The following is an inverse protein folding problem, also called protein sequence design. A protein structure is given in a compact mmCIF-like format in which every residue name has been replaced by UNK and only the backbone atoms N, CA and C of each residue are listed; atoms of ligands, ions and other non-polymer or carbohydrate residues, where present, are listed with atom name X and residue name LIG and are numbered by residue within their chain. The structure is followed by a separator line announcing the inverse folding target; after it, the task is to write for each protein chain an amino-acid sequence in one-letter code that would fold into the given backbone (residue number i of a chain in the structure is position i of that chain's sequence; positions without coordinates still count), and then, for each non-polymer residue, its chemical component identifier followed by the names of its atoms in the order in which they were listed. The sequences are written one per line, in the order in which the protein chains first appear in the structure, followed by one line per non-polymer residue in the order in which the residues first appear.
data_IF_004335139954
#
_entry.id   IF_004335139954
#
_cell.length_a   1.000
_cell.length_b   1.000
_cell.length_c   1.000
_cell.angle_alpha   90.00
_cell.angle_beta   90.00
_cell.angle_gamma   90.00
#
_symmetry.space_group_name_H-M   'P 1'
#
loop_
_entity.id
_entity.type
_entity.pdbx_description
1 polymer ?
#
# COMPACT_ATOMS: atom_id res chain seq x y z
N UNK A 1 26.04 13.78 29.42
CA UNK A 1 25.60 12.54 28.86
C UNK A 1 24.07 12.16 29.56
N UNK A 2 23.16 12.78 28.57
CA UNK A 2 21.76 12.53 29.34
C UNK A 2 21.17 10.96 28.79
N UNK A 3 20.99 10.27 29.66
CA UNK A 3 20.51 8.81 29.61
C UNK A 3 19.48 8.46 28.97
N UNK A 4 19.55 8.75 27.15
CA UNK A 4 17.81 8.61 26.56
C UNK A 4 17.10 7.02 27.27
N UNK A 5 16.78 7.37 28.10
CA UNK A 5 15.07 6.15 28.13
C UNK A 5 14.87 5.33 27.06
N UNK A 6 14.54 4.51 26.38
CA UNK A 6 14.22 3.70 25.21
C UNK A 6 12.70 4.09 25.43
N UNK A 7 12.08 4.67 24.42
CA UNK A 7 10.27 4.90 24.85
C UNK A 7 10.10 3.54 24.55
N UNK A 8 9.08 3.10 25.45
CA UNK A 8 8.66 1.71 25.22
C UNK A 8 7.65 1.91 23.97
N UNK A 9 7.30 0.61 22.95
CA UNK A 9 6.80 0.75 21.56
C UNK A 9 5.42 1.42 22.16
N UNK A 10 5.11 2.02 20.54
CA UNK A 10 3.19 2.28 20.98
C UNK A 10 2.15 1.53 20.99
N UNK A 11 1.33 1.58 21.57
CA UNK A 11 0.29 0.84 21.76
C UNK A 11 -0.69 1.19 21.04
N UNK A 12 -1.14 0.27 20.40
CA UNK A 12 -2.56 0.35 19.25
C UNK A 12 -3.97 0.78 19.94
N UNK A 13 -4.26 1.37 19.02
CA UNK A 13 -5.35 2.45 19.73
C UNK A 13 -6.67 1.41 20.63
N UNK A 14 -7.45 1.75 21.44
CA UNK A 14 -7.84 1.22 22.67
C UNK A 14 -9.21 0.73 21.43
N UNK A 15 -9.26 -0.99 21.62
CA UNK A 15 -10.12 -1.73 20.38
C UNK A 15 -9.81 -2.12 20.03
N UNK A 16 -8.26 -2.14 19.18
CA UNK A 16 -7.84 -2.97 18.59
C UNK A 16 -7.60 -4.57 18.85
N UNK A 17 -7.66 -5.24 18.08
CA UNK A 17 -8.20 -6.76 18.43
C UNK A 17 -6.70 -7.14 18.26
N UNK A 18 -6.78 -8.56 19.84
CA UNK A 18 -5.05 -8.73 20.13
C UNK A 18 -4.95 -9.47 18.27
N UNK A 19 -3.38 -9.58 18.71
CA UNK A 19 -2.65 -10.08 17.29
C UNK A 19 -3.11 -11.61 16.67
N UNK A 20 -3.45 -12.76 17.63
CA UNK A 20 -4.11 -13.42 17.49
C UNK A 20 -5.64 -13.47 16.51
N UNK A 21 -6.37 -12.55 16.61
CA UNK A 21 -7.52 -12.29 16.36
C UNK A 21 -7.22 -11.57 15.13
N UNK A 22 -6.68 -10.41 14.79
CA UNK A 22 -6.21 -10.15 13.42
C UNK A 22 -5.68 -10.65 12.56
N UNK A 23 -5.02 -11.70 13.32
CA UNK A 23 -4.38 -12.95 11.99
C UNK A 23 -5.36 -13.91 11.69
N UNK A 24 -6.40 -14.26 12.75
CA UNK A 24 -7.51 -14.93 12.32
C UNK A 24 -8.14 -14.63 11.01
N UNK A 25 -9.12 -12.91 11.32
CA UNK A 25 -9.41 -12.38 10.23
C UNK A 25 -8.61 -12.22 8.74
N UNK A 26 -6.89 -12.13 9.14
CA UNK A 26 -6.77 -11.93 7.27
C UNK A 26 -6.51 -13.42 7.36
N UNK A 27 -6.49 -14.58 7.93
CA UNK A 27 -6.61 -15.97 6.97
C UNK A 27 -7.62 -16.12 6.57
N UNK A 28 -9.18 -15.50 6.90
CA UNK A 28 -10.12 -15.78 6.27
C UNK A 28 -10.07 -14.29 5.36
N UNK A 29 -9.59 -13.46 5.14
CA UNK A 29 -9.41 -13.61 4.29
C UNK A 29 -8.64 -13.60 2.92
N UNK A 30 -7.52 -14.64 3.19
CA UNK A 30 -6.40 -15.22 2.40
C UNK A 30 -6.79 -16.38 2.27
N UNK A 31 -7.99 -17.41 2.58
CA UNK A 31 -8.55 -18.92 2.37
C UNK A 31 -8.01 -19.25 1.12
N UNK A 32 -8.80 -18.53 0.58
CA UNK A 32 -9.15 -18.93 -1.06
C UNK A 32 -7.13 -18.92 -1.48
N UNK A 33 -6.79 -18.17 -1.47
CA UNK A 33 -5.30 -17.70 -2.03
C UNK A 33 -3.98 -18.83 -1.50
N UNK A 34 -4.47 -19.13 -0.33
CA UNK A 34 -4.04 -20.84 0.53
C UNK A 34 -4.19 -21.92 0.02
N UNK A 35 -5.40 -21.96 -0.40
CA UNK A 35 -5.77 -23.18 -1.20
C UNK A 35 -5.40 -23.32 -2.41
N UNK A 36 -5.06 -22.32 -3.50
CA UNK A 36 -4.63 -22.08 -4.86
C UNK A 36 -2.88 -22.31 -4.90
N UNK A 37 -2.29 -21.81 -3.68
CA UNK A 37 -0.82 -21.96 -3.66
C UNK A 37 -0.43 -23.03 -2.78
N UNK A 38 -1.37 -24.04 -2.09
CA UNK A 38 -1.25 -25.41 -2.04
C UNK A 38 -1.49 -26.06 -2.59
N UNK A 39 -2.75 -25.69 -3.74
CA UNK A 39 -2.71 -26.87 -4.95
C UNK A 39 -1.24 -26.68 -6.19
N UNK A 40 -0.95 -25.03 -6.05
CA UNK A 40 0.12 -25.20 -6.61
C UNK A 40 1.70 -25.76 -6.16
N UNK A 41 1.57 -25.93 -5.21
CA UNK A 41 2.97 -26.69 -4.15
C UNK A 41 2.60 -28.41 -4.45
N UNK A 42 1.84 -28.68 -4.35
CA UNK A 42 1.45 -30.34 -3.95
C UNK A 42 1.96 -31.35 -5.88
N UNK A 43 2.59 -30.67 -6.61
CA UNK A 43 3.14 -31.12 -7.27
C UNK A 43 2.23 -31.59 -9.03
N UNK A 44 1.21 -30.70 -9.37
CA UNK A 44 0.82 -30.36 -10.47
C UNK A 44 1.28 -29.33 -11.38
N UNK A 45 3.01 -29.24 -11.36
CA UNK A 45 3.53 -29.02 -12.22
C UNK A 45 4.08 -27.38 -11.51
N UNK A 46 5.26 -26.55 -11.50
CA UNK A 46 5.35 -25.45 -11.56
C UNK A 46 4.17 -24.45 -12.78
N UNK A 47 3.45 -24.09 -13.06
CA UNK A 47 2.56 -23.68 -13.98
C UNK A 47 3.61 -22.29 -14.43
N UNK A 48 4.38 -22.20 -15.91
CA UNK A 48 5.07 -21.45 -16.25
C UNK A 48 4.63 -20.36 -15.55
N UNK A 49 5.10 -19.17 -15.46
CA UNK A 49 4.79 -18.25 -15.52
C UNK A 49 4.50 -17.12 -16.50
N UNK A 50 3.47 -16.57 -16.84
CA UNK A 50 2.42 -16.54 -16.66
C UNK A 50 1.12 -17.71 -16.01
N UNK A 51 0.32 -18.02 -15.18
CA UNK A 51 -0.11 -19.68 -14.88
C UNK A 51 -0.68 -19.81 -16.40
N UNK A 52 -0.24 -20.62 -16.78
CA UNK A 52 -0.63 -20.73 -18.58
C UNK A 52 -2.33 -21.28 -18.52
N UNK A 53 -3.17 -21.50 -19.45
CA UNK A 53 -4.53 -21.89 -19.15
C UNK A 53 -4.81 -22.88 -19.00
N UNK A 54 -3.96 -23.83 -19.61
CA UNK A 54 -4.28 -25.50 -18.58
C UNK A 54 -3.69 -25.83 -17.50
N UNK A 55 -3.01 -24.72 -16.95
CA UNK A 55 -2.79 -24.97 -15.37
C UNK A 55 -4.19 -24.26 -14.57
N UNK A 56 -4.69 -22.79 -15.22
CA UNK A 56 -5.80 -22.48 -14.89
C UNK A 56 -6.65 -23.81 -14.82
N UNK A 57 -7.34 -24.02 -16.11
CA UNK A 57 -8.18 -24.96 -16.80
C UNK A 57 -8.46 -26.13 -15.39
N UNK A 58 -6.80 -26.64 -15.14
CA UNK A 58 -6.84 -27.84 -14.13
C UNK A 58 -7.40 -27.22 -12.96
N UNK A 59 -6.76 -26.71 -12.55
CA UNK A 59 -7.45 -25.55 -11.09
C UNK A 59 -8.72 -25.17 -11.01
N UNK A 60 -8.90 -24.62 -11.62
CA UNK A 60 -10.56 -24.82 -11.87
C UNK A 60 -11.65 -26.23 -11.57
N UNK A 61 -10.94 -27.14 -12.59
CA UNK A 61 -11.81 -28.51 -12.32
C UNK A 61 -11.63 -29.08 -11.19
N UNK A 62 -10.48 -28.97 -10.07
CA UNK A 62 -9.96 -29.63 -8.89
C UNK A 62 -10.34 -28.78 -8.14
N UNK A 63 -10.78 -27.64 -8.01
CA UNK A 63 -10.88 -26.57 -6.70
C UNK A 63 -12.88 -26.11 -7.10
N UNK A 64 -13.37 -26.63 -7.58
CA UNK A 64 -14.98 -26.09 -8.05
C UNK A 64 -14.83 -24.20 -8.32
N UNK A 65 -14.00 -23.80 -9.19
CA UNK A 65 -13.93 -22.20 -9.02
C UNK A 65 -14.32 -22.52 -10.57
N UNK A 66 -14.47 -20.51 -10.72
CA UNK A 66 -13.96 -20.49 -11.98
C UNK A 66 -12.59 -20.41 -12.64
N UNK A 67 -12.10 -20.39 -13.82
CA UNK A 67 -10.87 -19.56 -14.30
C UNK A 67 -10.55 -18.85 -13.75
N UNK A 68 -11.58 -17.38 -13.77
CA UNK A 68 -11.54 -15.76 -13.44
C UNK A 68 -11.13 -15.96 -11.59
N UNK A 69 -11.73 -16.72 -11.06
CA UNK A 69 -11.90 -16.55 -9.38
C UNK A 69 -10.44 -17.51 -8.97
N UNK A 70 -9.29 -18.59 -9.69
CA UNK A 70 -8.29 -19.32 -9.77
C UNK A 70 -7.49 -17.77 -10.00
N UNK A 71 -7.31 -17.44 -11.02
CA UNK A 71 -6.25 -15.77 -11.62
C UNK A 71 -6.26 -15.18 -10.21
N UNK A 72 -7.76 -14.31 -9.87
CA UNK A 72 -7.32 -14.40 -9.05
C UNK A 72 -6.92 -14.33 -7.50
N UNK A 73 -7.47 -15.11 -7.32
CA UNK A 73 -6.64 -16.22 -6.28
C UNK A 73 -5.67 -16.62 -6.23
N UNK A 74 -4.45 -16.71 -7.54
CA UNK A 74 -3.48 -16.98 -7.45
C UNK A 74 -2.64 -15.31 -7.76
N UNK A 75 -3.78 -14.51 -7.92
CA UNK A 75 -2.52 -13.38 -8.00
C UNK A 75 -2.51 -12.48 -6.75
N UNK A 76 -3.74 -13.18 -5.97
CA UNK A 76 -3.65 -12.61 -4.45
C UNK A 76 -2.80 -13.46 -3.58
N UNK A 77 -2.44 -14.87 -3.63
CA UNK A 77 -1.33 -15.18 -3.49
C UNK A 77 0.12 -15.35 -3.91
N UNK A 78 0.41 -14.39 -4.68
CA UNK A 78 1.60 -14.02 -5.59
C UNK A 78 2.02 -12.69 -4.40
N UNK A 79 0.76 -11.81 -4.65
CA UNK A 79 1.22 -10.44 -3.94
C UNK A 79 1.04 -11.04 -2.12
N UNK A 80 0.33 -11.71 -1.33
CA UNK A 80 0.77 -11.65 -0.28
C UNK A 80 1.74 -12.76 0.09
N UNK A 81 2.64 -13.16 -0.63
CA UNK A 81 3.69 -13.63 -0.64
C UNK A 81 3.53 -15.06 0.07
N UNK A 82 2.39 -15.93 -0.85
CA UNK A 82 2.33 -17.15 -0.09
C UNK A 82 2.74 -17.74 -1.40
N UNK A 83 3.10 -17.55 -2.60
CA UNK A 83 3.32 -18.16 -3.88
C UNK A 83 4.91 -17.23 -3.93
N UNK A 84 6.24 -17.87 -4.26
CA UNK A 84 7.26 -17.03 -4.75
C UNK A 84 7.45 -17.79 -6.45
N UNK A 85 8.05 -16.50 -7.44
CA UNK A 85 8.35 -16.75 -8.72
C UNK A 85 9.53 -16.64 -8.77
N UNK A 86 10.39 -17.96 -9.70
CA UNK A 86 11.52 -18.28 -9.89
C UNK A 86 11.77 -18.60 -11.22
N UNK A 87 12.20 -17.29 -11.80
CA UNK A 87 12.20 -17.79 -13.14
C UNK A 87 10.98 -17.51 -13.83
N UNK A 88 10.67 -18.78 -14.50
CA UNK A 88 9.41 -19.45 -15.30
C UNK A 88 8.51 -20.19 -14.25
N UNK A 89 8.95 -20.67 -13.38
CA UNK A 89 8.66 -21.49 -11.89
C UNK A 89 7.98 -20.45 -10.39
N UNK A 90 6.58 -21.05 -10.25
CA UNK A 90 6.01 -20.97 -8.63
C UNK A 90 6.48 -21.77 -7.96
N UNK A 91 6.79 -21.44 -6.68
CA UNK A 91 7.63 -22.37 -5.66
C UNK A 91 6.78 -21.66 -4.27
N UNK A 92 6.21 -22.40 -3.73
CA UNK A 92 5.73 -22.38 -2.30
C UNK A 92 6.85 -21.27 -1.48
N UNK A 93 5.91 -20.07 -1.06
CA UNK A 93 6.75 -19.22 -0.30
C UNK A 93 6.87 -19.43 0.98
N UNK A 94 7.72 -19.20 1.71
CA UNK A 94 8.06 -19.14 3.20
C UNK A 94 6.55 -19.13 4.32
N UNK A 95 6.31 -17.71 3.59
CA UNK A 95 4.65 -17.58 4.41
C UNK A 95 3.60 -18.43 3.95
N UNK A 96 3.52 -19.56 3.50
CA UNK A 96 2.59 -20.58 3.16
C UNK A 96 2.82 -21.55 4.07
N UNK A 97 4.79 -21.93 4.40
CA UNK A 97 5.27 -22.82 4.99
C UNK A 97 5.17 -22.68 6.54
N UNK A 98 4.93 -21.15 6.90
CA UNK A 98 4.58 -20.46 8.13
C UNK A 98 3.20 -20.70 8.35
N UNK A 99 2.10 -20.72 7.62
CA UNK A 99 0.73 -20.26 7.53
C UNK A 99 0.50 -21.04 8.92
N UNK A 100 0.40 -21.99 9.22
CA UNK A 100 -0.54 -22.42 10.58
C UNK A 100 0.45 -22.35 11.91
N UNK A 101 1.62 -21.64 12.04
CA UNK A 101 2.18 -21.34 13.41
C UNK A 101 2.51 -20.02 13.33
N UNK A 102 2.62 -18.83 12.48
CA UNK A 102 3.27 -17.57 12.37
C UNK A 102 2.64 -16.48 12.53
N UNK A 103 1.68 -15.91 13.04
CA UNK A 103 0.51 -15.15 13.15
C UNK A 103 1.34 -13.51 12.52
N UNK A 104 2.02 -13.53 13.04
CA UNK A 104 2.95 -12.25 12.29
C UNK A 104 3.47 -11.90 10.91
N UNK A 105 3.65 -13.59 10.32
CA UNK A 105 3.92 -13.89 8.97
C UNK A 105 2.83 -13.69 8.14
N UNK A 106 1.50 -14.03 8.53
CA UNK A 106 -0.11 -14.03 8.14
C UNK A 106 -0.02 -12.24 7.92
N UNK A 107 0.14 -12.09 8.96
CA UNK A 107 -0.12 -10.35 9.24
C UNK A 107 0.43 -9.75 8.20
N UNK A 108 1.66 -9.91 7.69
CA UNK A 108 2.39 -9.34 7.03
C UNK A 108 2.30 -9.71 6.03
N UNK A 109 1.84 -10.71 5.74
CA UNK A 109 1.07 -11.34 3.87
C UNK A 109 0.18 -10.47 3.80
N UNK A 110 -0.81 -10.72 4.19
CA UNK A 110 -2.00 -9.81 4.26
C UNK A 110 -1.96 -8.23 4.24
N UNK A 111 -1.28 -8.00 4.81
CA UNK A 111 -0.84 -6.58 4.85
C UNK A 111 -0.36 -6.26 3.48
N UNK A 112 0.81 -6.96 2.65
CA UNK A 112 1.61 -7.02 1.72
C UNK A 112 0.12 -7.09 0.24
N UNK A 113 -0.36 -7.85 0.58
CA UNK A 113 -1.92 -7.42 -0.52
C UNK A 113 -2.81 -6.12 -0.63
N UNK A 114 -2.72 -5.96 1.17
CA UNK A 114 -3.58 -4.64 0.89
C UNK A 114 -2.52 -3.31 0.55
N UNK A 115 -1.48 -3.12 0.56
CA UNK A 115 -0.54 -2.49 -0.03
C UNK A 115 -1.07 -2.68 -1.37
N UNK A 116 -1.14 -3.64 -2.58
CA UNK A 116 -1.17 -4.28 -3.51
C UNK A 116 -2.54 -4.48 -3.94
N UNK A 117 -3.49 -3.70 -3.23
CA UNK A 117 -4.68 -3.83 -3.60
C UNK A 117 -5.13 -3.23 -5.13
N UNK A 118 -4.46 -2.00 -5.37
CA UNK A 118 -4.86 -2.01 -6.96
C UNK A 118 -4.34 -2.82 -7.89
N UNK A 119 -3.81 -3.45 -7.65
CA UNK A 119 -2.93 -5.04 -8.69
C UNK A 119 -3.46 -5.85 -8.72
N UNK A 120 -4.85 -6.40 -7.54
CA UNK A 120 -5.63 -7.06 -7.70
C UNK A 120 -6.71 -7.13 -8.15
N UNK A 121 -7.40 -5.51 -8.08
CA UNK A 121 -8.89 -4.86 -8.56
C UNK A 121 -8.40 -3.94 -9.35
N UNK A 122 -8.10 -4.46 -10.77
CA UNK A 122 -8.21 -4.00 -12.44
C UNK A 122 -8.63 -2.52 -11.86
N UNK A 123 -8.21 -1.52 -12.43
CA UNK A 123 -8.46 -0.30 -12.52
C UNK A 123 -9.89 0.00 -13.94
N UNK A 124 -10.87 0.58 -13.50
CA UNK A 124 -11.64 0.86 -14.89
C UNK A 124 -11.49 1.55 -16.53
N UNK A 125 -12.00 0.37 -17.51
CA UNK A 125 -11.83 0.59 -18.52
C UNK A 125 -11.91 1.74 -18.97
N UNK A 126 -10.87 2.68 -19.95
CA UNK A 126 -11.17 3.39 -20.79
C UNK A 126 -10.71 4.68 -19.92
N UNK A 127 -9.87 4.72 -18.65
CA UNK A 127 -9.27 5.79 -17.69
C UNK A 127 -8.32 5.98 -18.18
N UNK A 128 -7.43 6.89 -17.87
CA UNK A 128 -6.19 7.28 -18.29
C UNK A 128 -5.14 6.89 -16.76
N UNK A 129 -4.37 6.28 -17.26
CA UNK A 129 -3.06 6.01 -16.18
C UNK A 129 -2.61 6.52 -15.64
N UNK A 130 -2.20 7.50 -15.29
CA UNK A 130 -2.06 9.01 -14.74
C UNK A 130 -3.26 9.23 -13.38
N UNK A 131 -4.97 9.20 -13.82
CA UNK A 131 -5.54 9.53 -13.08
C UNK A 131 -5.57 8.27 -12.11
N UNK A 132 -5.68 7.11 -12.43
CA UNK A 132 -5.77 5.53 -11.50
C UNK A 132 -4.17 5.97 -10.86
N UNK A 133 -2.99 6.18 -10.96
CA UNK A 133 -2.27 6.71 -9.97
C UNK A 133 -2.08 7.74 -9.05
N UNK A 134 -3.08 9.40 -9.44
CA UNK A 134 -3.02 10.20 -8.47
C UNK A 134 -4.41 9.29 -7.48
N UNK A 135 -5.14 8.89 -8.14
CA UNK A 135 -6.01 8.27 -6.81
C UNK A 135 -5.80 6.95 -6.25
N UNK A 136 -4.40 6.63 -6.20
CA UNK A 136 -3.82 5.44 -6.13
C UNK A 136 -2.93 5.79 -4.72
N UNK A 137 -2.85 7.36 -5.12
CA UNK A 137 -1.55 8.21 -4.45
C UNK A 137 -2.46 8.89 -3.32
N UNK A 138 -3.82 9.57 -3.42
CA UNK A 138 -4.36 10.08 -2.73
C UNK A 138 -5.18 9.21 -1.48
N UNK A 139 -5.45 7.64 -2.07
CA UNK A 139 -5.71 6.45 -0.72
C UNK A 139 -5.10 6.96 0.53
N UNK A 140 -3.89 6.70 0.81
CA UNK A 140 -3.02 6.95 2.07
C UNK A 140 -4.10 8.16 2.97
N UNK A 141 -4.72 9.19 2.50
CA UNK A 141 -5.27 9.81 3.14
C UNK A 141 -6.70 9.97 3.60
N UNK A 142 -7.27 9.43 2.51
CA UNK A 142 -9.01 8.75 2.77
C UNK A 142 -8.63 7.62 4.01
N UNK A 143 -7.43 6.92 3.90
CA UNK A 143 -7.67 5.43 4.68
C UNK A 143 -7.49 6.30 6.22
N UNK A 144 -6.79 7.61 6.02
CA UNK A 144 -6.11 8.17 7.62
C UNK A 144 -7.64 8.74 8.41
N UNK A 145 -8.21 9.62 7.03
CA UNK A 145 -9.65 10.08 7.81
C UNK A 145 -10.46 8.84 8.29
N UNK A 146 -10.43 7.24 7.64
CA UNK A 146 -11.38 6.46 8.22
C UNK A 146 -11.01 6.12 9.52
N UNK A 147 -9.58 5.79 9.47
CA UNK A 147 -8.88 5.49 10.86
C UNK A 147 -9.03 6.53 11.86
N UNK A 148 -8.79 7.82 11.75
CA UNK A 148 -9.54 8.89 12.80
C UNK A 148 -10.84 8.74 13.26
N UNK A 149 -11.63 8.42 12.23
CA UNK A 149 -13.00 8.55 12.23
C UNK A 149 -14.09 8.07 13.73
N UNK A 150 -13.11 6.63 13.66
CA UNK A 150 -13.18 5.63 14.38
C UNK A 150 -14.52 4.78 14.50
N UNK A 151 -15.31 5.28 13.31
CA UNK A 151 -16.58 5.05 12.66
C UNK A 151 -17.12 5.06 11.30
N UNK A 152 -18.16 4.78 11.02
CA UNK A 152 -18.48 4.90 9.56
C UNK A 152 -17.87 5.90 8.82
N UNK A 153 -17.31 6.82 7.85
CA UNK A 153 -17.46 7.59 6.92
C UNK A 153 -18.50 7.64 5.41
N UNK A 154 -19.21 8.83 5.18
CA UNK A 154 -20.12 9.27 4.38
C UNK A 154 -18.95 9.35 3.26
N UNK A 155 -19.84 8.35 1.85
CA UNK A 155 -18.97 8.79 0.78
C UNK A 155 -18.70 9.71 0.15
N UNK A 156 -19.87 10.81 0.09
CA UNK A 156 -19.42 12.10 -0.31
C UNK A 156 -18.35 12.90 0.48
N UNK A 157 -18.14 12.67 1.69
CA UNK A 157 -17.24 13.51 2.76
C UNK A 157 -15.76 12.36 2.30
N UNK A 158 -15.40 11.30 1.77
CA UNK A 158 -14.03 10.64 1.22
C UNK A 158 -14.09 11.05 -0.23
N UNK A 159 -15.28 11.63 -0.98
CA UNK A 159 -15.03 12.17 -2.48
C UNK A 159 -14.21 13.63 -2.48
N UNK A 160 -14.61 14.33 -1.67
CA UNK A 160 -14.57 15.75 -1.68
C UNK A 160 -12.88 15.88 -0.91
N UNK A 161 -12.68 15.01 0.00
CA UNK A 161 -11.49 14.70 0.16
C UNK A 161 -10.41 14.06 -0.60
N UNK A 162 -10.90 13.05 -1.45
CA UNK A 162 -10.16 12.73 -3.01
C UNK A 162 -10.08 13.97 -3.68
N UNK A 163 -10.92 14.29 -4.39
CA UNK A 163 -11.27 15.44 -5.62
C UNK A 163 -10.07 16.48 -4.64
N UNK A 164 -10.03 17.36 -3.44
CA UNK A 164 -9.00 17.70 -2.88
C UNK A 164 -7.81 17.33 -2.93
N UNK A 165 -7.42 16.07 -3.01
CA UNK A 165 -6.19 15.60 -3.09
C UNK A 165 -5.40 15.68 -4.17
N UNK A 166 -6.01 15.47 -5.25
CA UNK A 166 -6.27 14.90 -6.34
C UNK A 166 -5.67 16.22 -7.06
N UNK A 167 -6.16 17.54 -6.62
CA UNK A 167 -6.24 18.54 -7.28
C UNK A 167 -4.63 19.04 -6.61
N UNK A 168 -4.41 19.09 -5.06
CA UNK A 168 -2.87 19.15 -4.75
C UNK A 168 -1.79 18.48 -5.45
N UNK A 169 -2.29 17.04 -5.94
CA UNK A 169 -0.82 16.28 -6.60
C UNK A 169 -1.18 16.96 -8.33
N UNK A 170 -2.07 17.29 -9.22
CA UNK A 170 -1.55 18.27 -9.93
C UNK A 170 -1.19 19.49 -9.75
N UNK A 171 -1.36 20.42 -9.03
CA UNK A 171 -0.61 21.52 -8.49
C UNK A 171 1.17 21.01 -8.30
N UNK A 172 1.26 19.90 -7.45
CA UNK A 172 2.66 19.59 -7.13
C UNK A 172 3.31 18.97 -8.08
N UNK A 173 2.86 18.34 -9.32
CA UNK A 173 3.16 17.69 -10.39
C UNK A 173 3.63 18.70 -11.78
N UNK A 174 2.71 20.12 -11.74
CA UNK A 174 2.79 21.41 -12.94
C UNK A 174 4.41 21.95 -12.42
N UNK A 175 4.97 21.18 -14.06
CA UNK A 175 6.45 22.32 -13.95
C UNK A 175 5.73 22.84 -15.02
N UNK A 176 5.72 24.64 -14.50
CA UNK A 176 5.64 25.38 -14.90
C UNK A 176 5.19 25.67 -16.68
N UNK A 177 4.80 25.40 -17.55
CA UNK A 177 4.42 25.76 -18.51
C UNK A 177 4.72 27.18 -19.70
N UNK A 178 5.53 26.98 -19.68
CA UNK A 178 6.19 28.21 -20.53
C UNK A 178 5.11 28.09 -21.95
N UNK A 179 4.00 28.77 -21.88
CA UNK A 179 3.11 29.26 -22.78
C UNK A 179 1.79 29.33 -22.78
N UNK A 180 0.93 30.33 -23.52
CA UNK A 180 -0.07 31.02 -23.52
C UNK A 180 -1.60 29.41 -23.06
N UNK A 181 -2.09 29.69 -22.28
CA UNK A 181 -3.13 28.42 -21.60
C UNK A 181 -4.46 28.64 -22.06
N UNK A 182 -5.01 28.44 -23.15
CA UNK A 182 -6.35 28.58 -23.54
C UNK A 182 -7.36 28.04 -22.62
N UNK A 183 -8.27 27.85 -22.09
CA UNK A 183 -9.46 28.05 -21.15
C UNK A 183 -9.96 26.94 -21.32
N UNK A 184 -9.30 25.21 -20.67
CA UNK A 184 -10.26 24.50 -21.23
C UNK A 184 -11.32 23.79 -19.88
N UNK A 185 -12.21 23.49 -20.96
CA UNK A 185 -13.95 23.74 -20.57
C UNK A 185 -14.01 21.86 -19.31
N UNK A 186 -13.32 22.32 -17.82
CA UNK A 186 -13.20 20.71 -17.29
C UNK A 186 -14.30 20.54 -15.87
N UNK A 187 -15.00 21.21 -15.59
CA UNK A 187 -15.11 20.88 -14.02
C UNK A 187 -16.66 19.58 -13.32
N UNK A 188 -17.40 19.41 -14.89
CA UNK A 188 -18.26 18.21 -14.88
C UNK A 188 -17.59 17.24 -15.01
N UNK A 189 -16.40 16.92 -16.13
CA UNK A 189 -16.25 15.66 -16.23
C UNK A 189 -14.77 14.67 -15.13
N UNK A 190 -14.72 16.02 -14.34
CA UNK A 190 -13.60 16.06 -13.20
C UNK A 190 -14.24 15.43 -12.14
N UNK A 191 -15.61 16.02 -11.68
CA UNK A 191 -16.38 15.11 -10.89
C UNK A 191 -16.78 13.81 -10.49
N UNK A 192 -17.52 13.70 -11.97
CA UNK A 192 -17.61 11.94 -12.19
C UNK A 192 -16.67 11.45 -11.55
N UNK A 193 -15.21 11.44 -12.89
CA UNK A 193 -14.19 10.78 -13.13
C UNK A 193 -13.67 10.52 -11.38
N UNK A 194 -13.51 11.24 -10.43
CA UNK A 194 -13.29 11.38 -8.64
C UNK A 194 -14.41 10.37 -8.63
N UNK A 195 -15.47 10.55 -8.45
CA UNK A 195 -16.64 9.66 -8.03
C UNK A 195 -16.18 8.28 -8.89
N UNK A 196 -16.16 8.04 -9.88
CA UNK A 196 -15.84 6.50 -10.53
C UNK A 196 -14.30 5.81 -9.84
N UNK A 197 -13.43 6.70 -9.77
CA UNK A 197 -12.03 6.68 -9.11
C UNK A 197 -12.43 6.22 -7.35
N UNK A 198 -13.30 7.22 -6.61
CA UNK A 198 -13.55 6.15 -5.09
C UNK A 198 -14.15 5.12 -5.37
N UNK A 199 -15.32 4.93 -5.52
CA UNK A 199 -16.20 3.75 -5.61
C UNK A 199 -15.11 2.93 -6.60
N UNK A 200 -14.19 2.56 -7.31
CA UNK A 200 -12.80 1.82 -7.84
C UNK A 200 -12.16 1.50 -6.39
N UNK A 201 -11.23 2.34 -5.56
CA UNK A 201 -10.82 2.39 -4.44
C UNK A 201 -11.70 1.82 -3.41
N UNK A 202 -12.46 2.29 -3.15
CA UNK A 202 -13.24 1.42 -2.00
C UNK A 202 -13.97 0.20 -2.33
N UNK A 203 -14.18 -0.34 -3.30
CA UNK A 203 -14.23 -1.77 -4.18
C UNK A 203 -12.99 -2.24 -3.48
N UNK A 204 -11.59 -1.94 -4.41
CA UNK A 204 -10.68 -2.58 -4.23
C UNK A 204 -10.16 -2.62 -2.77
N UNK A 205 -9.96 -1.73 -2.14
CA UNK A 205 -9.88 -1.62 -0.37
C UNK A 205 -11.08 -3.09 0.20
N UNK A 206 -12.45 -2.99 0.12
CA UNK A 206 -13.37 -3.87 0.41
C UNK A 206 -12.84 -5.58 -0.27
N UNK A 207 -12.83 -5.74 -1.43
CA UNK A 207 -12.27 -6.85 -1.86
C UNK A 207 -10.80 -7.54 -1.21
N UNK A 208 -10.47 -6.52 -0.40
CA UNK A 208 -9.06 -7.13 0.27
C UNK A 208 -9.23 -7.29 1.87
N UNK A 209 -10.30 -7.01 2.31
CA UNK A 209 -10.62 -6.89 3.33
C UNK A 209 -10.41 -6.15 4.55
N UNK A 210 -9.59 -4.82 3.71
CA UNK A 210 -9.82 -3.39 4.58
C UNK A 210 -10.33 -2.84 4.96
N UNK A 211 -11.68 -2.68 4.23
CA UNK A 211 -13.26 -1.90 4.66
C UNK A 211 -14.13 -2.57 4.33
N UNK A 212 -15.61 -1.90 5.04
CA UNK A 212 -16.87 -2.41 4.62
C UNK A 212 -17.60 -1.38 3.95
N UNK A 213 -18.42 -1.74 2.97
CA UNK A 213 -18.92 -0.58 2.32
C UNK A 213 -20.66 -1.09 2.78
N UNK A 214 -21.51 0.29 3.41
CA UNK A 214 -23.09 0.12 4.14
C UNK A 214 -23.43 0.81 2.82
N UNK A 215 -24.68 1.50 3.12
CA UNK A 215 -25.50 2.44 1.85
C UNK A 215 -24.89 3.84 2.45
N UNK A 216 -23.65 3.88 1.86
CA UNK A 216 -23.46 5.37 1.07
C UNK A 216 -22.56 6.03 2.08
N UNK A 217 -21.45 4.73 2.77
CA UNK A 217 -20.73 4.58 3.73
C UNK A 217 -19.80 3.65 3.80
N UNK A 218 -18.53 4.34 3.60
CA UNK A 218 -17.23 3.08 4.51
C UNK A 218 -16.72 3.17 5.54
N UNK A 219 -16.57 1.55 6.73
CA UNK A 219 -15.76 1.65 7.65
C UNK A 219 -14.78 0.97 7.20
N UNK A 220 -13.66 0.71 8.40
CA UNK A 220 -12.15 0.23 8.58
C UNK A 220 -12.83 -0.97 9.06
N UNK A 221 -12.32 -2.93 8.27
CA UNK A 221 -12.42 -3.05 9.21
C UNK A 221 -11.54 -3.18 10.31
N UNK A 222 -11.31 -4.06 12.01
CA UNK A 222 -10.39 -4.16 12.39
C UNK A 222 -8.86 -4.62 12.32
N UNK A 223 -8.71 -5.46 11.09
CA UNK A 223 -8.12 -5.55 10.30
C UNK A 223 -7.30 -4.11 9.43
N UNK A 224 -8.13 -3.57 8.65
CA UNK A 224 -7.98 -2.38 8.16
C UNK A 224 -7.55 -0.88 9.15
N UNK A 225 -8.06 -0.82 10.66
CA UNK A 225 -8.00 -0.30 11.12
C UNK A 225 -6.63 -0.30 12.10
N UNK A 226 -6.07 -1.50 11.97
CA UNK A 226 -5.01 -1.61 12.38
C UNK A 226 -3.60 -1.51 11.48
N UNK A 227 -4.13 -1.82 10.46
CA UNK A 227 -2.99 -1.94 8.95
C UNK A 227 -2.59 -0.48 9.26
N UNK A 228 -3.36 0.44 8.71
CA UNK A 228 -3.46 2.27 8.77
C UNK A 228 -2.92 2.55 9.82
N UNK A 229 -3.36 2.31 11.19
CA UNK A 229 -2.57 2.53 12.53
C UNK A 229 -0.96 2.36 12.48
N UNK A 230 -0.67 0.79 12.24
CA UNK A 230 0.84 1.03 12.28
C UNK A 230 1.40 1.21 11.34
N UNK A 231 0.99 1.93 9.44
CA UNK A 231 1.76 2.38 8.79
C UNK A 231 1.68 4.30 8.97
N UNK A 232 1.06 4.91 10.00
CA UNK A 232 0.80 5.75 10.56
C UNK A 232 2.07 6.13 11.35
N UNK A 233 2.05 5.10 12.50
CA UNK A 233 2.99 4.64 13.35
C UNK A 233 3.93 4.81 12.65
N UNK A 234 4.89 4.06 11.69
CA UNK A 234 6.05 3.99 11.04
C UNK A 234 6.11 5.29 10.56
N UNK A 235 5.30 6.16 9.86
CA UNK A 235 5.55 8.11 9.32
C UNK A 235 5.69 8.34 11.11
N UNK A 236 4.90 8.78 12.12
CA UNK A 236 5.13 9.10 13.25
C UNK A 236 6.86 8.41 13.75
N UNK A 237 7.01 7.49 13.21
CA UNK A 237 8.11 7.28 14.47
C UNK A 237 9.83 7.08 13.59
N UNK A 238 9.51 7.52 12.04
CA UNK A 238 10.35 8.05 11.15
C UNK A 238 10.18 9.73 11.17
N UNK A 239 9.40 10.18 11.10
CA UNK A 239 9.37 11.71 11.49
C UNK A 239 9.71 12.29 12.97
N UNK A 240 10.28 11.62 14.00
CA UNK A 240 10.67 11.62 15.46
C UNK A 240 12.22 11.03 15.25
N UNK A 241 12.55 10.96 14.01
CA UNK A 241 13.79 10.82 13.50
C UNK A 241 14.90 11.11 14.85
N UNK A 242 15.51 10.61 15.89
CA UNK A 242 16.66 11.00 16.61
C UNK A 242 17.01 12.32 16.52
N UNK A 243 17.81 13.03 15.08
CA UNK A 243 17.80 13.53 15.00
C UNK A 243 17.41 14.80 14.13
N UNK A 244 16.12 14.24 13.93
CA UNK A 244 15.18 15.02 13.13
C UNK A 244 15.16 15.75 12.41
N UNK A 245 15.87 14.90 11.22
CA UNK A 245 16.48 15.08 9.71
C UNK A 245 15.32 15.10 8.55
N UNK A 246 14.19 14.72 8.86
CA UNK A 246 13.33 14.29 8.01
C UNK A 246 12.71 15.36 7.57
N UNK A 247 12.35 16.86 7.93
CA UNK A 247 11.74 17.76 6.87
C UNK A 247 13.07 18.20 6.54
N UNK A 248 14.32 17.92 6.59
CA UNK A 248 15.49 18.87 5.88
C UNK A 248 15.83 18.46 5.19
N UNK A 249 16.73 19.06 3.86
CA UNK A 249 17.01 18.86 2.63
C UNK A 249 18.52 17.50 2.87
N UNK A 250 17.88 16.81 1.54
CA UNK A 250 19.09 15.83 1.22
C UNK A 250 20.39 16.54 2.03
N UNK A 251 20.90 17.32 1.30
CA UNK A 251 22.06 18.22 1.56
C UNK A 251 22.43 18.11 3.22
N UNK A 252 21.41 18.71 3.97
CA UNK A 252 21.28 19.56 5.27
C UNK A 252 21.25 17.70 6.36
N UNK A 253 20.37 16.89 5.54
CA UNK A 253 20.12 15.52 6.32
C UNK A 253 21.14 14.39 6.34
N UNK A 254 22.35 14.83 4.92
CA UNK A 254 23.60 14.14 4.54
C UNK A 254 24.67 14.21 5.84
N UNK A 255 24.65 15.90 5.72
CA UNK A 255 25.68 16.53 6.90
C UNK A 255 25.40 16.30 7.89
N UNK A 256 24.01 16.35 8.92
CA UNK A 256 23.62 15.71 9.77
C UNK A 256 23.80 14.75 10.22
N UNK A 257 23.90 13.86 9.67
CA UNK A 257 24.72 12.39 9.70
C UNK A 257 25.80 12.15 9.86
N UNK A 258 26.91 12.75 9.12
CA UNK A 258 28.43 12.85 9.11
C UNK A 258 29.43 12.45 10.53
N UNK A 259 28.26 12.94 11.58
CA UNK A 259 27.84 13.26 12.86
C UNK A 259 27.84 11.60 13.74
N UNK A 260 27.10 10.72 13.09
CA UNK A 260 26.20 9.49 13.68
C UNK A 260 27.36 8.29 13.27
N UNK A 261 27.24 7.45 14.00
CA UNK A 261 27.78 5.78 13.50
C UNK A 261 26.86 5.51 12.75
N UNK A 262 27.34 4.31 11.56
CA UNK A 262 26.92 3.69 10.33
C UNK A 262 25.52 3.33 10.89
N UNK A 263 25.22 2.85 12.01
CA UNK A 263 23.84 1.98 12.11
C UNK A 263 23.09 3.10 12.34
N UNK A 264 22.67 4.31 12.95
CA UNK A 264 21.77 5.55 13.48
C UNK A 264 22.00 6.74 11.84
N UNK A 265 23.16 6.35 11.42
CA UNK A 265 23.12 7.49 10.10
C UNK A 265 22.08 6.52 8.87
N UNK A 266 22.09 4.88 8.87
CA UNK A 266 21.19 4.36 7.95
C UNK A 266 19.60 4.59 8.42
N UNK A 267 19.58 4.75 9.97
CA UNK A 267 18.34 4.53 10.36
C UNK A 267 17.72 5.97 9.61
N UNK A 268 18.05 7.10 9.85
CA UNK A 268 18.00 8.74 9.62
C UNK A 268 17.63 8.19 7.97
N UNK A 269 18.49 7.91 7.02
CA UNK A 269 18.63 7.73 5.92
C UNK A 269 17.36 6.97 5.41
N UNK A 270 17.01 6.00 6.25
CA UNK A 270 15.79 5.20 5.42
C UNK A 270 14.64 5.93 6.33
N UNK A 271 14.77 7.06 7.18
CA UNK A 271 13.35 7.65 7.88
C UNK A 271 13.20 8.43 6.79
N UNK A 272 14.23 9.33 6.60
CA UNK A 272 14.08 10.53 5.44
C UNK A 272 13.71 10.04 4.00
N UNK A 273 14.21 9.07 3.62
CA UNK A 273 13.28 8.53 1.95
C UNK A 273 12.33 8.06 2.35
N UNK A 274 11.55 7.32 3.68
CA UNK A 274 10.39 7.16 3.85
C UNK A 274 8.98 8.23 4.06
N UNK A 275 9.89 9.10 3.95
CA UNK A 275 8.76 10.40 4.87
C UNK A 275 8.54 11.00 2.95
N UNK A 276 9.47 10.89 2.02
CA UNK A 276 9.23 11.34 0.95
C UNK A 276 8.82 10.74 -0.46
N UNK A 277 8.56 11.05 -1.64
CA UNK A 277 7.85 10.91 -2.96
C UNK A 277 9.24 9.81 -3.21
N UNK A 278 9.33 8.70 -3.26
CA UNK A 278 10.52 7.79 -3.92
C UNK A 278 11.43 8.84 -5.19
N UNK A 279 10.29 9.58 -6.19
CA UNK A 279 11.27 9.90 -7.35
C UNK A 279 11.92 11.40 -7.17
N UNK A 280 11.10 12.23 -5.94
CA UNK A 280 11.96 13.39 -5.51
C UNK A 280 12.61 13.04 -5.01
N UNK A 281 13.07 12.74 -3.85
CA UNK A 281 13.65 12.32 -3.25
C UNK A 281 15.43 11.40 -3.32
N UNK A 282 15.24 10.40 -4.35
CA UNK A 282 16.11 9.97 -5.42
C UNK A 282 16.98 11.31 -6.26
N UNK A 283 16.14 11.92 -7.02
CA UNK A 283 16.24 13.28 -7.87
C UNK A 283 17.34 14.73 -6.62
N UNK A 284 16.92 14.73 -5.24
CA UNK A 284 17.13 15.36 -4.38
C UNK A 284 18.70 15.13 -4.07
N UNK A 285 18.40 13.87 -3.41
CA UNK A 285 20.07 12.90 -3.17
C UNK A 285 20.98 13.03 -4.43
N UNK A 286 20.71 13.07 -5.82
CA UNK A 286 21.46 12.39 -6.99
C UNK A 286 22.25 14.29 -7.00
N UNK A 287 21.44 15.29 -7.11
CA UNK A 287 21.84 16.79 -7.53
C UNK A 287 22.57 16.81 -6.64
N UNK A 288 22.51 16.69 -4.78
CA UNK A 288 23.37 16.62 -3.87
C UNK A 288 24.62 15.87 -3.98
N UNK A 289 24.72 14.68 -5.11
CA UNK A 289 25.77 13.91 -5.11
C UNK A 289 26.43 14.44 -6.16
N UNK A 290 26.26 14.97 -7.21
CA UNK A 290 26.53 15.87 -8.05
C UNK A 290 27.22 17.31 -7.39
N UNK A 291 26.64 18.03 -6.59
CA UNK A 291 26.88 19.32 -6.35
C UNK A 291 25.96 20.12 -7.01
N UNK A 292 25.27 19.98 -7.45
CA UNK A 292 24.17 20.85 -8.64
C UNK A 292 23.23 21.20 -7.33
N UNK A 293 23.06 21.60 -5.82
CA UNK A 293 22.40 21.85 -5.49
C UNK A 293 22.44 23.75 -5.43
N UNK A 294 21.10 23.98 -5.59
CA UNK A 294 21.46 25.88 -6.46
C UNK A 294 21.35 26.16 -4.67
N UNK A 295 21.34 26.18 -3.29
CA UNK A 295 21.76 26.84 -2.22
C UNK A 295 22.94 26.36 -1.52
N UNK A 296 24.08 25.66 -2.40
CA UNK A 296 25.43 25.40 -2.03
C UNK A 296 26.25 26.42 -3.06
#
# INVERSE_FOLDING_TARGET
MTTRRARPAPRPPAGTPAPAELARQARAVLADAVRIARWAADGAGPGAVPLADRALERAAAAMELSPAQVRAGWDRARLAGLIELHGDTARPGWRLRAWNRDDSAVLRGWVALFDAWSLVHSSPEGIEATAVAEAVEAVPQVLSLLQLSAGPVSVPALLDLLAQRVAELHEERCEVPYGPQEPAPATETSADLNALLLDWALEGLAAVGALTLGAGHATLTPLGNWAVWVKLEQICVAAQSPAGNIEQSAADMLLGCARLTPGPARAEYRAWLAARPVGSAVAELLAVARGEDALL
#
